data_IF_554936230450
#
_entry.id   IF_554936230450
#
_cell.length_a   1.000
_cell.length_b   1.000
_cell.length_c   1.000
_cell.angle_alpha   90.00
_cell.angle_beta   90.00
_cell.angle_gamma   90.00
#
_symmetry.space_group_name_H-M   'P 1'
#
loop_
_entity.id
_entity.type
_entity.pdbx_description
1 polymer ?
#
# COMPACT_ATOMS: atom_id res chain seq x y z
N UNK A 1 -25.72 -33.20 -69.05
CA UNK A 1 -24.63 -32.77 -69.01
C UNK A 1 -24.29 -32.79 -67.53
N UNK A 2 -23.62 -33.73 -66.65
CA UNK A 2 -22.96 -34.89 -67.14
C UNK A 2 -22.83 -35.77 -66.23
N UNK A 3 -22.87 -36.94 -66.83
CA UNK A 3 -23.05 -38.70 -66.01
C UNK A 3 -21.80 -38.53 -65.52
N UNK A 4 -21.88 -39.66 -64.43
CA UNK A 4 -20.54 -40.68 -64.50
C UNK A 4 -21.51 -41.67 -63.34
N UNK A 5 -21.04 -42.76 -63.51
CA UNK A 5 -20.81 -44.42 -62.58
C UNK A 5 -19.84 -44.27 -62.11
N UNK A 6 -20.11 -44.86 -61.21
CA UNK A 6 -19.60 -46.51 -60.75
C UNK A 6 -19.40 -47.00 -59.38
N UNK A 7 -19.41 -48.32 -58.93
CA UNK A 7 -19.28 -49.08 -57.76
C UNK A 7 -18.56 -49.70 -57.71
N UNK A 8 -17.93 -50.23 -56.79
CA UNK A 8 -16.91 -51.22 -56.14
C UNK A 8 -15.05 -51.34 -56.53
N UNK A 9 -15.07 -51.30 -55.46
CA UNK A 9 -14.29 -52.56 -54.44
C UNK A 9 -13.30 -52.16 -53.39
N UNK A 10 -13.00 -53.14 -52.42
CA UNK A 10 -12.65 -53.57 -51.34
C UNK A 10 -11.20 -53.82 -51.73
N UNK A 11 -10.23 -53.42 -50.59
CA UNK A 11 -9.36 -54.29 -50.25
C UNK A 11 -8.91 -53.62 -48.36
N UNK A 12 -8.70 -54.55 -47.91
CA UNK A 12 -8.58 -54.25 -46.60
C UNK A 12 -7.15 -54.07 -45.72
N UNK A 13 -6.85 -53.14 -44.94
CA UNK A 13 -5.77 -53.17 -44.00
C UNK A 13 -6.31 -53.45 -43.07
N UNK A 14 -6.22 -54.44 -42.18
CA UNK A 14 -5.16 -55.09 -40.65
C UNK A 14 -5.62 -54.07 -39.94
N UNK A 15 -7.09 -54.30 -38.61
CA UNK A 15 -6.97 -53.84 -37.59
C UNK A 15 -5.38 -54.13 -36.39
N UNK A 16 -4.76 -53.15 -36.31
CA UNK A 16 -4.16 -52.61 -35.31
C UNK A 16 -5.15 -52.74 -34.18
N UNK A 17 -5.31 -52.91 -33.19
CA UNK A 17 -5.73 -53.11 -31.81
C UNK A 17 -5.08 -51.81 -30.85
N UNK A 18 -4.82 -50.95 -31.02
CA UNK A 18 -4.43 -49.90 -29.71
C UNK A 18 -5.03 -50.15 -28.59
N UNK A 19 -4.18 -50.58 -27.67
CA UNK A 19 -4.74 -50.24 -26.33
C UNK A 19 -5.14 -49.00 -26.03
N UNK A 20 -6.24 -48.71 -25.68
CA UNK A 20 -7.27 -47.52 -24.82
C UNK A 20 -6.32 -47.38 -23.62
N UNK A 21 -5.09 -46.64 -23.48
CA UNK A 21 -4.66 -46.54 -22.19
C UNK A 21 -5.59 -45.52 -21.84
N UNK A 22 -6.23 -45.84 -20.88
CA UNK A 22 -7.36 -45.15 -19.88
C UNK A 22 -6.10 -44.80 -18.84
N UNK A 23 -5.87 -43.06 -18.95
CA UNK A 23 -5.03 -42.43 -19.01
C UNK A 23 -6.13 -42.03 -17.19
N UNK A 24 -6.68 -42.49 -15.83
CA UNK A 24 -7.05 -41.79 -14.81
C UNK A 24 -6.18 -40.48 -14.72
N UNK A 25 -8.21 -40.10 -14.90
CA UNK A 25 -7.83 -38.18 -14.62
C UNK A 25 -7.12 -38.11 -13.28
N UNK A 26 -5.98 -37.86 -13.22
CA UNK A 26 -5.22 -37.03 -11.82
C UNK A 26 -5.58 -35.67 -12.26
N UNK A 27 -6.73 -35.38 -11.50
CA UNK A 27 -6.74 -33.97 -11.09
C UNK A 27 -5.75 -33.68 -10.33
N UNK A 28 -4.80 -33.32 -10.69
CA UNK A 28 -3.91 -32.43 -9.76
C UNK A 28 -4.26 -30.98 -10.07
N UNK A 29 -4.95 -31.17 -8.41
CA UNK A 29 -5.19 -30.03 -7.48
C UNK A 29 -4.20 -28.73 -7.69
N UNK A 30 -4.00 -28.36 -9.23
CA UNK A 30 -2.92 -27.34 -9.54
C UNK A 30 -3.60 -25.75 -8.56
N UNK A 31 -3.41 -26.12 -7.47
CA UNK A 31 -3.46 -25.20 -6.16
C UNK A 31 -2.27 -23.90 -6.60
N UNK A 32 -2.37 -23.36 -7.42
CA UNK A 32 -1.52 -21.88 -7.95
C UNK A 32 -1.76 -20.66 -6.56
N UNK A 33 -0.47 -21.54 -6.08
CA UNK A 33 -0.90 -20.51 -4.73
C UNK A 33 -0.14 -19.07 -5.18
N UNK A 34 -1.09 -18.30 -5.26
CA UNK A 34 -1.34 -17.01 -5.55
C UNK A 34 0.08 -16.37 -4.82
N UNK A 35 0.60 -16.18 -5.25
CA UNK A 35 2.03 -15.06 -4.93
C UNK A 35 1.34 -14.24 -4.63
N UNK A 36 1.60 -13.65 -3.39
CA UNK A 36 0.71 -12.68 -2.62
C UNK A 36 2.13 -11.35 -3.36
N UNK A 37 1.71 -10.55 -3.30
CA UNK A 37 2.86 -9.35 -3.95
C UNK A 37 3.41 -9.13 -2.96
N UNK A 38 4.53 -9.21 -2.94
CA UNK A 38 5.86 -8.87 -1.84
C UNK A 38 5.86 -7.32 -1.69
N UNK A 39 5.58 -6.83 -0.64
CA UNK A 39 5.76 -5.85 -0.21
C UNK A 39 7.36 -5.10 -0.53
N UNK A 40 7.05 -3.69 -1.01
CA UNK A 40 8.46 -2.87 -1.27
C UNK A 40 9.38 -2.78 -0.22
N UNK A 41 8.89 -3.08 0.80
CA UNK A 41 9.50 -2.47 2.48
C UNK A 41 8.62 -3.21 3.19
N UNK A 42 8.87 -3.43 4.97
CA UNK A 42 8.49 -4.08 5.73
C UNK A 42 7.53 -3.34 6.67
N UNK A 43 6.75 -3.19 7.31
CA UNK A 43 5.95 -2.50 8.60
C UNK A 43 6.45 -1.55 8.93
N UNK A 44 7.60 -2.34 9.62
CA UNK A 44 8.26 -1.61 10.53
C UNK A 44 9.45 -0.57 9.91
N UNK A 45 9.54 -1.13 8.45
CA UNK A 45 10.53 0.10 8.27
C UNK A 45 9.64 1.44 7.39
N UNK A 46 8.68 1.08 6.71
CA UNK A 46 7.48 1.89 6.68
C UNK A 46 7.45 2.57 7.65
N UNK A 47 7.13 2.91 8.72
CA UNK A 47 6.74 3.29 10.28
C UNK A 47 7.77 4.21 10.07
N UNK A 48 9.04 3.36 10.29
CA UNK A 48 10.22 4.42 10.68
C UNK A 48 10.37 5.33 9.70
N UNK A 49 10.12 4.98 8.68
CA UNK A 49 10.64 6.43 7.02
C UNK A 49 9.51 7.11 7.61
N UNK A 50 8.10 6.93 7.85
CA UNK A 50 7.03 8.03 7.93
C UNK A 50 7.74 9.04 9.24
N UNK A 51 7.35 8.44 10.65
CA UNK A 51 8.05 8.95 11.75
C UNK A 51 9.25 10.04 11.85
N UNK A 52 10.41 9.35 11.55
CA UNK A 52 11.72 9.82 10.74
C UNK A 52 11.49 10.98 10.41
N UNK A 53 10.98 11.36 9.05
CA UNK A 53 10.82 12.36 7.90
C UNK A 53 9.43 13.49 8.64
N UNK A 54 8.69 13.12 9.33
CA UNK A 54 7.76 13.90 9.92
C UNK A 54 8.34 14.66 11.00
N UNK A 55 8.76 13.53 12.12
CA UNK A 55 9.48 14.19 12.96
C UNK A 55 10.20 15.37 13.17
N UNK A 56 11.64 14.88 11.61
CA UNK A 56 12.23 16.04 11.94
C UNK A 56 11.59 17.66 11.20
N UNK A 57 10.61 17.30 10.22
CA UNK A 57 10.26 18.30 9.98
C UNK A 57 9.59 19.15 11.18
N UNK A 58 9.00 18.32 12.18
CA UNK A 58 8.45 19.08 13.37
C UNK A 58 10.29 19.91 14.18
N UNK A 59 10.78 19.06 14.27
CA UNK A 59 12.20 20.08 14.77
C UNK A 59 12.58 20.93 13.92
N UNK A 60 12.56 21.06 12.40
CA UNK A 60 13.16 21.84 11.33
C UNK A 60 11.86 23.31 11.82
N UNK A 61 10.30 22.73 11.66
CA UNK A 61 8.76 23.87 12.22
C UNK A 61 9.39 24.30 13.66
N UNK A 62 9.69 23.90 14.52
CA UNK A 62 10.26 24.25 15.28
C UNK A 62 11.24 25.28 16.10
N UNK A 63 12.08 24.99 15.34
CA UNK A 63 13.73 25.60 15.56
C UNK A 63 13.82 26.59 13.85
N UNK A 64 12.98 26.60 13.44
CA UNK A 64 13.12 27.03 12.04
C UNK A 64 14.70 26.93 11.08
N UNK A 65 15.28 25.70 11.90
CA UNK A 65 16.45 25.30 10.70
C UNK A 65 15.91 23.98 9.70
N UNK A 66 15.87 23.62 8.62
CA UNK A 66 15.61 23.10 7.63
C UNK A 66 17.28 22.07 7.20
N UNK A 67 18.17 22.11 7.38
CA UNK A 67 18.95 21.77 6.47
C UNK A 67 18.83 20.03 7.70
N UNK A 68 18.89 19.72 7.99
CA UNK A 68 19.06 18.47 8.79
C UNK A 68 17.93 18.04 7.53
N UNK A 69 16.74 18.05 7.42
CA UNK A 69 15.67 17.54 6.69
C UNK A 69 16.42 17.37 5.45
N UNK A 70 16.68 18.57 4.61
CA UNK A 70 17.41 18.83 3.42
C UNK A 70 18.14 17.53 3.36
N UNK A 71 19.51 17.64 4.05
CA UNK A 71 21.32 17.29 4.10
C UNK A 71 20.29 15.54 4.12
N UNK A 72 19.56 14.58 4.70
CA UNK A 72 18.94 13.71 4.98
C UNK A 72 18.12 13.07 3.88
N UNK A 73 17.68 13.68 3.04
CA UNK A 73 16.75 13.90 1.46
C UNK A 73 17.74 13.26 0.76
N UNK A 74 17.23 12.79 -0.46
CA UNK A 74 17.75 12.09 -1.78
C UNK A 74 18.52 13.01 -2.33
N UNK A 75 19.79 13.09 -3.00
CA UNK A 75 20.80 13.98 -3.68
C UNK A 75 19.81 14.98 -4.58
N UNK A 76 18.93 14.75 -5.43
CA UNK A 76 18.05 15.51 -6.34
C UNK A 76 17.10 15.91 -5.65
N UNK A 77 16.75 15.81 -4.34
CA UNK A 77 15.67 16.81 -3.93
C UNK A 77 16.61 17.70 -3.55
N UNK A 78 18.16 17.54 -2.67
CA UNK A 78 18.88 18.39 -1.91
C UNK A 78 19.11 19.90 -3.24
N UNK A 79 19.36 19.52 -4.38
CA UNK A 79 19.54 19.86 -5.29
C UNK A 79 18.48 21.20 -5.77
N UNK A 80 17.08 20.38 -5.52
CA UNK A 80 15.92 21.36 -6.40
C UNK A 80 15.56 22.26 -4.85
N UNK A 81 15.71 22.18 -3.23
CA UNK A 81 15.29 22.44 -2.23
C UNK A 81 16.65 23.17 -1.65
N UNK A 82 16.57 24.32 -1.15
CA UNK A 82 17.46 25.21 0.05
C UNK A 82 16.15 24.67 1.22
N UNK A 83 17.19 25.06 2.57
CA UNK A 83 16.42 25.15 3.77
C UNK A 83 15.52 26.13 3.64
N UNK A 84 16.37 27.55 3.06
CA UNK A 84 14.90 28.42 3.11
C UNK A 84 13.84 27.93 2.12
N UNK A 85 13.71 27.47 0.85
CA UNK A 85 12.70 26.96 0.12
C UNK A 85 11.54 25.77 0.82
N UNK A 86 12.68 25.23 1.69
CA UNK A 86 11.80 23.92 2.92
C UNK A 86 11.21 24.84 3.97
N UNK A 87 11.78 25.98 4.45
CA UNK A 87 11.00 26.43 5.49
C UNK A 87 9.74 27.35 5.18
N UNK A 88 9.89 27.88 3.25
CA UNK A 88 8.67 28.50 2.54
C UNK A 88 7.64 27.44 2.54
N UNK A 89 8.16 26.75 2.13
CA UNK A 89 7.17 26.06 1.96
C UNK A 89 6.19 25.01 3.11
N UNK A 90 6.81 25.17 4.35
CA UNK A 90 6.62 24.66 5.54
C UNK A 90 5.88 25.75 6.61
N UNK A 91 6.25 27.12 5.64
CA UNK A 91 5.62 28.42 6.71
C UNK A 91 3.95 28.39 6.87
N UNK A 92 3.41 27.86 6.46
CA UNK A 92 2.08 27.69 7.36
C UNK A 92 1.84 26.70 8.50
N UNK A 93 2.12 25.55 8.46
CA UNK A 93 2.06 24.75 9.80
C UNK A 93 3.01 25.35 10.82
N UNK A 94 4.51 25.83 10.34
CA UNK A 94 4.90 26.89 11.55
C UNK A 94 4.30 27.98 12.13
N UNK A 95 3.84 28.94 11.75
CA UNK A 95 2.86 30.01 11.77
C UNK A 95 1.73 29.69 12.70
N UNK A 96 1.18 28.25 11.77
CA UNK A 96 0.44 27.72 13.06
C UNK A 96 0.88 26.82 14.14
N UNK A 97 1.62 27.23 14.52
CA UNK A 97 2.58 26.42 15.73
C UNK A 97 1.85 24.89 15.71
N UNK A 98 1.61 24.28 14.56
CA UNK A 98 0.83 22.96 14.53
C UNK A 98 2.24 21.46 14.97
N UNK A 99 1.72 21.29 15.85
CA UNK A 99 3.15 20.08 16.48
C UNK A 99 2.56 18.84 15.75
N UNK A 100 3.75 18.13 15.54
CA UNK A 100 3.54 16.69 15.37
C UNK A 100 3.75 15.79 15.48
N UNK A 101 4.19 15.80 17.15
CA UNK A 101 4.94 15.26 18.25
C UNK A 101 3.92 13.82 18.31
N UNK A 102 2.69 13.91 18.30
CA UNK A 102 2.05 12.63 17.99
C UNK A 102 2.19 11.83 17.28
N UNK A 103 2.80 12.41 15.83
CA UNK A 103 3.30 11.46 14.86
C UNK A 103 4.53 9.90 15.73
N UNK A 104 5.00 10.13 17.14
CA UNK A 104 6.02 9.77 17.96
C UNK A 104 4.61 8.59 18.75
N UNK A 105 3.68 9.07 19.18
CA UNK A 105 2.45 8.26 19.97
C UNK A 105 1.29 7.39 18.84
N UNK A 106 0.94 7.57 18.38
CA UNK A 106 0.21 7.15 17.49
C UNK A 106 0.87 6.14 16.49
N UNK A 107 0.00 4.82 15.72
CA UNK A 107 0.27 4.69 14.65
C UNK A 107 -0.86 5.26 12.79
N UNK A 108 0.30 5.29 12.07
CA UNK A 108 -0.40 6.25 11.06
C UNK A 108 -1.44 5.02 10.39
N UNK A 109 -2.60 5.80 9.80
CA UNK A 109 -3.34 4.60 9.08
C UNK A 109 -2.76 4.87 7.64
N UNK A 110 -2.49 3.69 6.54
CA UNK A 110 -2.26 3.92 5.36
C UNK A 110 -3.27 3.85 4.76
N UNK A 111 -3.33 4.83 3.74
CA UNK A 111 -4.57 5.00 2.96
C UNK A 111 -4.40 3.84 1.41
N UNK A 112 -3.14 3.71 1.59
CA UNK A 112 -2.58 2.39 0.45
C UNK A 112 -1.37 1.51 0.55
N UNK A 113 -1.10 0.22 0.68
CA UNK A 113 -0.29 -0.84 0.88
C UNK A 113 1.40 0.40 0.09
N UNK A 114 2.14 0.15 1.33
CA UNK A 114 3.81 0.68 0.48
C UNK A 114 3.57 0.10 -0.93
N UNK A 115 3.96 0.65 -2.17
CA UNK A 115 4.44 0.46 -3.43
C UNK A 115 5.23 1.27 -4.03
N UNK A 116 5.88 1.07 -5.04
CA UNK A 116 6.84 1.49 -5.80
C UNK A 116 6.05 2.19 -7.37
N UNK A 117 6.38 3.44 -7.71
CA UNK A 117 5.77 3.84 -8.35
C UNK A 117 6.90 3.42 -10.10
N UNK A 118 6.30 4.17 -11.21
CA UNK A 118 6.91 3.80 -12.02
C UNK A 118 8.29 3.93 -12.38
N UNK A 119 8.79 5.60 -11.51
CA UNK A 119 10.39 5.88 -11.37
C UNK A 119 11.24 4.64 -9.86
N UNK A 120 10.20 3.83 -9.54
CA UNK A 120 11.07 3.04 -8.69
C UNK A 120 11.18 3.46 -7.47
N UNK A 121 10.30 4.73 -7.28
CA UNK A 121 10.75 5.62 -5.92
C UNK A 121 9.46 5.15 -4.90
N UNK A 122 9.58 4.33 -3.88
CA UNK A 122 8.95 4.51 -2.74
C UNK A 122 7.71 5.35 -2.44
N UNK A 123 6.38 4.67 -2.00
CA UNK A 123 5.38 5.56 -1.92
C UNK A 123 4.68 5.25 -0.72
N UNK A 124 4.82 6.11 0.74
CA UNK A 124 3.61 6.10 1.59
C UNK A 124 2.77 7.27 1.92
N UNK A 125 1.53 6.96 1.86
CA UNK A 125 0.25 7.44 2.11
C UNK A 125 -0.51 7.29 3.42
N UNK A 126 -1.11 8.67 4.12
CA UNK A 126 -1.85 7.92 4.88
C UNK A 126 -1.86 9.29 5.75
N UNK A 127 -2.61 8.72 7.45
CA UNK A 127 -2.98 9.88 8.31
C UNK A 127 -2.71 9.59 9.16
N UNK A 128 -2.17 10.39 10.23
CA UNK A 128 -2.18 10.25 11.98
C UNK A 128 -3.77 10.55 12.54
N UNK A 129 -4.89 9.99 12.85
CA UNK A 129 -5.91 10.06 13.18
C UNK A 129 -6.29 10.96 14.56
N UNK A 130 -5.32 11.90 14.39
CA UNK A 130 -5.19 12.93 15.54
C UNK A 130 -6.50 13.78 15.93
N UNK A 131 -7.03 14.19 16.48
CA UNK A 131 -7.96 15.27 17.07
C UNK A 131 -7.92 16.64 17.36
N UNK A 132 -8.03 17.95 17.27
CA UNK A 132 -9.22 17.90 16.20
C UNK A 132 -9.01 18.22 14.72
N UNK A 133 -7.63 18.23 14.49
CA UNK A 133 -6.85 18.34 12.99
C UNK A 133 -6.15 16.72 13.00
N UNK A 134 -6.33 16.07 11.90
CA UNK A 134 -5.37 14.61 11.67
C UNK A 134 -3.98 15.42 10.95
N UNK A 135 -3.37 14.44 11.03
CA UNK A 135 -1.83 14.50 9.91
C UNK A 135 -2.05 13.96 8.75
N UNK A 136 -2.18 14.58 7.56
CA UNK A 136 -2.37 13.69 6.41
C UNK A 136 -1.09 13.72 5.72
N UNK A 137 -0.23 12.80 5.31
CA UNK A 137 0.96 12.52 5.16
C UNK A 137 1.48 12.10 3.51
N UNK A 138 1.42 11.78 2.39
CA UNK A 138 1.93 11.94 1.21
C UNK A 138 3.77 12.13 1.10
N UNK A 139 4.14 10.79 1.11
CA UNK A 139 6.24 10.88 1.48
C UNK A 139 6.09 9.84 0.28
N UNK A 140 7.10 10.39 -0.29
CA UNK A 140 8.27 9.65 -1.36
C UNK A 140 9.36 9.66 -1.01
N UNK A 141 10.15 8.30 -1.25
CA UNK A 141 11.66 7.75 -0.94
C UNK A 141 12.51 7.38 -2.45
N UNK A 142 13.83 7.93 -2.53
CA UNK A 142 14.40 7.40 -3.74
C UNK A 142 15.30 6.74 -2.54
N UNK A 143 15.91 5.37 -3.50
CA UNK A 143 16.63 4.16 -3.07
C UNK A 143 18.12 4.73 -3.24
N UNK A 144 18.70 5.32 -2.60
CA UNK A 144 20.21 5.50 -2.84
C UNK A 144 21.08 4.76 -2.44
N UNK A 145 21.96 3.90 -2.76
CA UNK A 145 22.90 3.03 -2.17
C UNK A 145 22.33 2.52 -0.94
N UNK A 146 21.22 1.97 -1.27
CA UNK A 146 20.54 0.68 -0.89
C UNK A 146 19.31 1.54 0.75
N UNK A 147 20.22 2.66 0.50
CA UNK A 147 18.75 3.61 2.07
C UNK A 147 17.81 4.15 1.50
N UNK A 148 16.80 4.38 1.98
CA UNK A 148 15.42 5.31 1.14
C UNK A 148 15.56 6.43 2.03
N UNK A 149 15.71 7.38 0.99
CA UNK A 149 15.73 8.82 1.15
C UNK A 149 14.99 10.02 0.91
N UNK A 150 14.22 10.28 1.45
CA UNK A 150 13.55 11.73 1.54
C UNK A 150 13.11 12.18 0.14
N UNK A 151 12.45 12.23 -0.94
CA UNK A 151 12.52 12.79 -2.31
C UNK A 151 11.38 13.55 -2.59
N UNK A 152 10.05 13.51 -1.34
CA UNK A 152 8.63 14.04 -1.72
C UNK A 152 8.23 14.22 -0.26
N UNK A 153 7.63 15.34 0.23
CA UNK A 153 6.88 15.40 1.79
C UNK A 153 6.06 16.64 1.29
N UNK A 154 4.83 15.69 1.81
CA UNK A 154 3.57 16.24 1.97
C UNK A 154 2.92 16.29 2.94
N UNK A 155 2.44 17.29 3.48
CA UNK A 155 1.66 17.35 5.24
C UNK A 155 0.79 18.26 4.66
N UNK A 156 -0.29 17.53 5.18
CA UNK A 156 -1.75 18.55 5.26
C UNK A 156 -2.88 18.49 6.97
N UNK A 157 -3.30 19.25 7.65
CA UNK A 157 -3.94 18.97 8.78
C UNK A 157 -4.98 19.61 8.60
N UNK A 158 -5.88 18.47 8.03
CA UNK A 158 -7.75 18.78 8.01
C UNK A 158 -8.56 18.49 8.91
N UNK A 159 -9.66 18.76 9.30
CA UNK A 159 -10.62 18.44 10.44
C UNK A 159 -10.44 17.22 10.68
N UNK A 160 -10.75 16.44 11.75
CA UNK A 160 -11.33 14.92 11.48
C UNK A 160 -12.55 14.73 11.00
N UNK A 161 -12.90 13.84 10.91
CA UNK A 161 -14.19 13.41 10.46
C UNK A 161 -14.78 13.86 12.04
N UNK A 162 -16.15 13.77 11.79
CA UNK A 162 -17.21 13.23 13.01
C UNK A 162 -17.03 11.73 13.52
N UNK A 163 -16.80 11.86 15.30
CA UNK A 163 -16.83 10.28 15.69
C UNK A 163 -17.97 9.68 14.75
N UNK A 164 -18.64 9.24 13.72
CA UNK A 164 -19.91 8.30 14.26
C UNK A 164 -19.38 7.68 15.07
N UNK A 165 -20.67 7.65 16.20
CA UNK A 165 -20.93 6.78 16.96
C UNK A 165 -20.79 5.46 17.01
N UNK A 166 -19.82 5.01 17.59
CA UNK A 166 -19.77 3.23 17.20
C UNK A 166 -21.25 2.47 17.54
N UNK A 167 -21.39 2.11 16.51
CA UNK A 167 -22.30 1.22 16.24
C UNK A 167 -22.91 0.76 17.19
N UNK A 168 -24.10 0.58 18.18
CA UNK A 168 -24.01 0.30 19.57
C UNK A 168 -23.78 -1.23 19.26
N UNK A 169 -23.33 -1.59 20.27
CA UNK A 169 -23.22 -3.19 20.00
C UNK A 169 -24.04 -3.92 20.41
N UNK A 170 -24.27 -5.30 19.76
CA UNK A 170 -25.73 -5.65 19.38
C UNK A 170 -25.85 -6.56 21.29
N UNK A 171 -26.40 -5.89 21.89
CA UNK A 171 -27.33 -6.14 22.68
C UNK A 171 -27.24 -7.69 23.47
N UNK A 172 -26.71 -7.86 24.11
CA UNK A 172 -26.74 -9.55 24.78
C UNK A 172 -28.27 -10.06 24.64
N UNK A 173 -28.55 -11.01 23.76
CA UNK A 173 -29.44 -11.72 23.46
C UNK A 173 -30.13 -12.00 24.93
N UNK A 174 -31.90 -11.73 25.36
CA UNK A 174 -31.86 -12.16 26.77
C UNK A 174 -32.56 -13.64 26.29
N UNK A 175 -31.76 -14.22 26.92
CA UNK A 175 -32.11 -15.67 26.77
C UNK A 175 -33.16 -16.37 27.49
N UNK A 176 -34.58 -16.53 27.01
CA UNK A 176 -35.39 -16.65 27.72
C UNK A 176 -35.68 -17.94 27.92
N UNK A 177 -35.57 -18.40 29.59
CA UNK A 177 -35.69 -19.17 30.11
C UNK A 177 -37.23 -18.86 30.55
N UNK A 178 -37.70 -19.60 29.88
CA UNK A 178 -39.21 -19.95 30.16
C UNK A 178 -39.92 -21.03 29.69
N UNK A 179 -39.12 -22.40 29.81
CA UNK A 179 -39.80 -23.77 29.95
C UNK A 179 -40.39 -24.16 31.27
N UNK A 180 -41.90 -24.03 31.60
CA UNK A 180 -42.62 -24.53 32.63
C UNK A 180 -44.10 -24.67 32.22
N UNK A 181 -44.58 -25.52 31.49
CA UNK A 181 -45.28 -26.75 32.05
C UNK A 181 -45.73 -27.80 30.51
#
# INVERSE_FOLDING_TARGET
MRSRKYLGLALGVVIALSPIVMNPISAEDDKAAAKQPQLPVSAEQALYLIRSTLLTLNDANRSGNYSVLRDLAAPDFQARNSAADLALGFTDLRRRNFDLFSVALAAPQLSTPPYLDPNKMLRLTGFFPTRPLQINFDLTFQNVANQWRPYGISVATPQAPPETAAAPAPAPAKKNAAQKN
#
